data_IF_003452698581
#
_entry.id   IF_003452698581
#
_cell.length_a   1.000
_cell.length_b   1.000
_cell.length_c   1.000
_cell.angle_alpha   90.00
_cell.angle_beta   90.00
_cell.angle_gamma   90.00
#
_symmetry.space_group_name_H-M   'P 1'
#
loop_
_entity.id
_entity.type
_entity.pdbx_description
1 polymer ?
#
# COMPACT_ATOMS: atom_id res chain seq x y z
N UNK A 1 56.07 -4.09 20.07
CA UNK A 1 55.36 -2.87 19.94
C UNK A 1 54.71 -3.79 18.90
N UNK A 2 53.18 -3.85 19.27
CA UNK A 2 52.03 -4.82 18.44
C UNK A 2 51.06 -3.79 17.78
N UNK A 3 50.80 -3.02 16.72
CA UNK A 3 49.97 -1.88 16.28
C UNK A 3 48.41 -2.90 15.80
N UNK A 4 47.54 -3.05 16.67
CA UNK A 4 46.39 -3.92 16.16
C UNK A 4 45.55 -3.31 14.83
N UNK A 5 44.89 -3.91 13.96
CA UNK A 5 43.86 -2.75 12.89
C UNK A 5 43.31 -2.31 13.74
N UNK A 6 43.22 -0.81 13.06
CA UNK A 6 42.16 0.30 13.48
C UNK A 6 40.40 -0.38 12.94
N UNK A 7 39.81 -0.61 14.25
CA UNK A 7 38.40 -1.02 13.92
C UNK A 7 37.79 0.08 13.56
N UNK A 8 36.64 -0.30 12.55
CA UNK A 8 36.07 0.96 12.22
C UNK A 8 34.47 0.17 10.93
N UNK A 9 33.80 -0.74 10.87
CA UNK A 9 32.99 -1.19 10.57
C UNK A 9 31.95 0.12 10.53
N UNK A 10 32.27 1.69 10.12
CA UNK A 10 30.92 1.95 9.92
C UNK A 10 30.20 2.09 8.90
N UNK A 11 28.96 1.33 9.00
CA UNK A 11 27.83 1.41 7.97
C UNK A 11 27.42 2.75 7.87
N UNK A 12 28.00 3.67 7.19
CA UNK A 12 27.77 5.01 7.38
C UNK A 12 25.81 4.94 6.65
N UNK A 13 25.26 5.70 7.90
CA UNK A 13 23.58 5.47 7.63
C UNK A 13 23.42 6.49 6.18
N UNK A 14 22.63 6.62 5.27
CA UNK A 14 22.37 7.09 4.05
C UNK A 14 22.02 8.52 4.70
N UNK A 15 22.84 9.69 3.88
CA UNK A 15 21.35 11.34 3.70
C UNK A 15 20.76 11.42 3.67
N UNK A 16 19.69 12.41 4.56
CA UNK A 16 18.30 12.45 4.31
C UNK A 16 17.77 12.66 3.22
N UNK A 17 18.67 13.59 2.44
CA UNK A 17 18.24 13.44 0.62
C UNK A 17 18.25 12.20 0.04
N UNK A 18 19.21 11.22 0.30
CA UNK A 18 19.42 10.25 -0.02
C UNK A 18 17.87 8.97 -0.04
N UNK A 19 18.08 9.38 1.36
CA UNK A 19 16.28 8.61 1.79
C UNK A 19 15.31 8.86 1.15
N UNK A 20 15.51 10.42 1.04
CA UNK A 20 14.06 10.98 0.68
C UNK A 20 14.08 11.09 -1.02
N UNK A 21 15.20 11.11 -1.49
CA UNK A 21 15.13 10.43 -3.17
C UNK A 21 14.65 9.33 -2.88
N UNK A 22 15.34 8.46 -2.72
CA UNK A 22 14.92 7.01 -2.89
C UNK A 22 13.12 6.44 -2.31
N UNK A 23 13.02 7.17 -1.30
CA UNK A 23 11.56 7.05 -0.77
C UNK A 23 10.51 8.00 -2.07
N UNK A 24 10.88 8.66 -2.80
CA UNK A 24 10.18 9.19 -3.91
C UNK A 24 9.94 8.25 -5.42
N UNK A 25 11.32 7.73 -5.18
CA UNK A 25 11.40 6.64 -6.21
C UNK A 25 10.45 5.22 -5.94
N UNK A 26 10.44 4.89 -4.53
CA UNK A 26 9.26 3.98 -3.91
C UNK A 26 7.98 4.47 -4.20
N UNK A 27 8.09 5.76 -3.82
CA UNK A 27 6.52 6.15 -4.11
C UNK A 27 6.03 6.45 -5.16
N UNK A 28 6.34 6.25 -6.31
CA UNK A 28 6.34 6.48 -7.60
C UNK A 28 5.74 5.16 -7.88
N UNK A 29 6.49 3.82 -7.97
CA UNK A 29 6.34 2.70 -8.11
C UNK A 29 4.82 2.13 -7.18
N UNK A 30 4.82 2.40 -6.11
CA UNK A 30 3.74 2.34 -5.55
C UNK A 30 2.81 2.68 -6.12
N UNK A 31 2.75 3.97 -6.29
CA UNK A 31 1.17 4.72 -7.20
C UNK A 31 1.18 3.86 -8.62
N UNK A 32 2.01 3.83 -9.34
CA UNK A 32 1.87 3.34 -10.80
C UNK A 32 1.51 2.13 -10.67
N UNK A 33 1.57 0.97 -9.40
CA UNK A 33 1.51 -0.59 -9.24
C UNK A 33 -0.33 -0.24 -8.63
N UNK A 34 -0.89 0.61 -8.05
CA UNK A 34 -2.27 1.16 -7.59
C UNK A 34 -2.76 1.48 -8.95
N UNK A 35 -2.24 2.36 -9.55
CA UNK A 35 -3.08 2.40 -10.67
C UNK A 35 -3.61 1.77 -11.50
N UNK A 36 -2.19 0.11 -11.60
CA UNK A 36 -2.53 -0.99 -12.87
C UNK A 36 -3.58 -1.63 -12.06
N UNK A 37 -4.01 -1.61 -10.93
CA UNK A 37 -5.45 -2.63 -10.24
C UNK A 37 -6.36 -1.48 -10.35
N UNK A 38 -6.35 -0.41 -10.56
CA UNK A 38 -7.39 0.79 -10.67
C UNK A 38 -8.05 0.59 -11.87
N UNK A 39 -7.17 0.09 -13.10
CA UNK A 39 -6.77 -0.25 -14.65
C UNK A 39 -8.25 -1.33 -14.80
N UNK A 40 -7.96 -2.63 -13.64
CA UNK A 40 -8.35 -3.76 -14.01
C UNK A 40 -9.97 -3.39 -13.30
N UNK A 41 -10.78 -2.90 -13.01
CA UNK A 41 -12.05 -2.66 -11.94
C UNK A 41 -12.14 -3.51 -11.03
N UNK A 42 -13.42 -2.98 -10.29
CA UNK A 42 -13.66 -3.53 -8.99
C UNK A 42 -13.95 -5.02 -9.49
N UNK A 43 -13.66 -6.33 -9.12
CA UNK A 43 -14.44 -7.43 -9.32
C UNK A 43 -15.77 -7.75 -8.89
N UNK A 44 -16.63 -8.64 -9.99
CA UNK A 44 -18.31 -8.63 -9.68
C UNK A 44 -18.45 -9.35 -8.24
N UNK A 45 -17.85 -10.10 -8.39
CA UNK A 45 -18.29 -10.44 -6.59
C UNK A 45 -18.56 -9.79 -5.53
N UNK A 46 -17.99 -7.97 -5.65
CA UNK A 46 -18.58 -7.21 -4.48
C UNK A 46 -19.49 -6.48 -5.09
N UNK A 47 -19.46 -6.61 -6.62
CA UNK A 47 -21.09 -5.82 -7.25
C UNK A 47 -21.74 -6.89 -6.78
N UNK A 48 -22.12 -8.27 -6.71
CA UNK A 48 -23.08 -8.67 -6.34
C UNK A 48 -23.46 -8.87 -4.73
N UNK A 49 -22.31 -8.85 -4.44
CA UNK A 49 -22.52 -8.62 -2.63
C UNK A 49 -22.94 -7.48 -2.12
N UNK A 50 -22.76 -6.16 -3.27
CA UNK A 50 -23.49 -4.68 -3.11
C UNK A 50 -25.41 -5.11 -3.08
N UNK A 51 -25.36 -5.64 -4.19
CA UNK A 51 -26.72 -6.06 -4.77
C UNK A 51 -27.38 -6.72 -3.63
N UNK A 52 -26.77 -7.79 -2.81
CA UNK A 52 -27.75 -8.58 -1.60
C UNK A 52 -27.82 -7.85 -0.74
N UNK A 53 -27.10 -7.00 -0.30
CA UNK A 53 -27.11 -5.82 0.50
C UNK A 53 -28.00 -4.99 0.56
N UNK A 54 -28.45 -4.52 -0.45
CA UNK A 54 -29.13 -3.53 -1.45
C UNK A 54 -30.66 -4.52 -0.80
N UNK A 55 -30.99 -5.54 -1.21
CA UNK A 55 -32.24 -6.39 -1.35
C UNK A 55 -32.12 -6.58 0.20
N UNK A 56 -31.50 -7.07 1.16
CA UNK A 56 -31.37 -7.49 2.23
C UNK A 56 -31.90 -5.67 2.96
N UNK A 57 -31.48 -4.84 2.83
CA UNK A 57 -32.07 -3.31 3.95
C UNK A 57 -33.53 -3.10 2.60
N UNK A 58 -33.69 -3.16 1.80
CA UNK A 58 -34.88 -3.15 1.35
C UNK A 58 -36.07 -4.22 2.19
N UNK A 59 -35.57 -5.37 2.30
CA UNK A 59 -36.73 -6.23 2.88
C UNK A 59 -37.01 -5.80 4.30
N UNK A 60 -35.85 -5.59 4.76
CA UNK A 60 -35.85 -5.20 6.42
C UNK A 60 -37.10 -3.80 6.63
N UNK A 61 -36.52 -3.13 5.54
CA UNK A 61 -37.61 -1.76 5.42
C UNK A 61 -38.67 -1.63 5.21
N UNK A 62 -39.52 -2.68 4.37
CA UNK A 62 -40.62 -3.63 4.34
C UNK A 62 -41.25 -4.04 5.22
N UNK A 63 -40.74 -4.74 6.15
CA UNK A 63 -41.06 -5.64 7.76
C UNK A 63 -41.25 -4.91 8.70
N UNK A 64 -40.61 -3.85 8.65
CA UNK A 64 -40.78 -2.63 9.84
C UNK A 64 -41.72 -1.41 9.36
N UNK A 65 -42.44 -1.60 8.14
CA UNK A 65 -43.54 -1.10 8.26
C UNK A 65 -44.89 -2.01 8.19
#
# INVERSE_FOLDING_TARGET
MAEGPPDGNKSKKPSEAKRQNANALIASKLRGYYDSIVDEGTPSQFLDLLEKLHDAEAEAKSKKT
#
